data_IF_646764737380
#
_entry.id   IF_646764737380
#
_cell.length_a   1.000
_cell.length_b   1.000
_cell.length_c   1.000
_cell.angle_alpha   90.00
_cell.angle_beta   90.00
_cell.angle_gamma   90.00
#
_symmetry.space_group_name_H-M   'P 1'
#
loop_
_entity.id
_entity.type
_entity.pdbx_description
1 polymer ?
#
# COMPACT_ATOMS: atom_id res chain seq x y z
N UNK A 1 -68.78 -39.84 -1.95
CA UNK A 1 -68.41 -38.35 -1.22
C UNK A 1 -66.93 -38.93 -1.15
N UNK A 2 -66.03 -38.47 -2.42
CA UNK A 2 -64.63 -38.77 -2.36
C UNK A 2 -63.90 -37.50 -2.08
N UNK A 3 -63.23 -37.51 -0.99
CA UNK A 3 -62.18 -36.58 -0.32
C UNK A 3 -61.44 -36.34 -1.19
N UNK A 4 -60.60 -35.38 -2.14
CA UNK A 4 -59.73 -35.19 -2.33
C UNK A 4 -58.31 -34.63 -1.45
N UNK A 5 -57.46 -35.66 -0.89
CA UNK A 5 -56.39 -34.79 -0.54
C UNK A 5 -55.76 -33.65 -1.08
N UNK A 6 -55.30 -32.83 -1.30
CA UNK A 6 -54.38 -31.53 -1.91
C UNK A 6 -53.28 -31.87 -1.32
N UNK A 7 -52.36 -33.09 -1.38
CA UNK A 7 -50.60 -32.38 -0.76
C UNK A 7 -50.35 -31.22 -1.74
N UNK A 8 -50.14 -29.97 -0.96
CA UNK A 8 -49.49 -29.19 -1.08
C UNK A 8 -47.79 -29.48 -0.55
N UNK A 9 -47.19 -29.80 -1.95
CA UNK A 9 -45.89 -29.76 -2.00
C UNK A 9 -44.94 -28.67 -1.79
N UNK A 10 -44.92 -28.64 -0.89
CA UNK A 10 -43.93 -27.30 -0.13
C UNK A 10 -42.74 -27.85 -1.28
N UNK A 11 -42.15 -27.29 -2.28
CA UNK A 11 -41.03 -27.39 -2.39
C UNK A 11 -40.13 -26.26 -1.73
N UNK A 12 -39.13 -26.25 -0.58
CA UNK A 12 -38.05 -26.12 0.01
C UNK A 12 -37.57 -25.37 -1.19
N UNK A 13 -37.10 -24.42 -1.85
CA UNK A 13 -36.00 -23.96 -2.19
C UNK A 13 -35.36 -24.02 -1.32
N UNK A 14 -34.38 -25.10 -0.95
CA UNK A 14 -33.13 -25.04 -0.58
C UNK A 14 -31.68 -24.18 -1.68
N UNK A 15 -32.15 -22.94 -1.49
CA UNK A 15 -31.29 -22.01 -2.47
C UNK A 15 -29.89 -22.73 -1.47
N UNK A 16 -28.91 -23.80 -2.33
CA UNK A 16 -27.48 -23.92 -2.47
C UNK A 16 -26.98 -22.26 -2.18
N UNK A 17 -27.10 -21.74 -1.23
CA UNK A 17 -26.03 -20.73 -1.55
C UNK A 17 -24.47 -20.97 -1.16
N UNK A 18 -23.91 -21.48 -2.71
CA UNK A 18 -22.73 -21.96 -1.97
C UNK A 18 -22.03 -20.71 -1.52
N UNK A 19 -21.51 -20.80 -0.21
CA UNK A 19 -21.10 -19.84 0.48
C UNK A 19 -19.61 -19.90 -0.39
N UNK A 20 -19.16 -19.23 -0.99
CA UNK A 20 -18.15 -18.45 -1.78
C UNK A 20 -16.78 -18.75 -1.11
N UNK A 21 -16.02 -19.14 -1.44
CA UNK A 21 -14.66 -19.68 -0.82
C UNK A 21 -13.72 -18.73 -1.25
N UNK A 22 -12.53 -19.09 -0.36
CA UNK A 22 -11.71 -17.64 0.16
C UNK A 22 -11.22 -17.00 -0.96
N UNK A 23 -10.75 -17.94 -1.76
CA UNK A 23 -9.83 -17.61 -2.94
C UNK A 23 -11.18 -16.99 -4.23
N UNK A 24 -12.49 -17.49 -4.10
CA UNK A 24 -13.43 -16.96 -4.57
C UNK A 24 -13.74 -15.39 -4.49
N UNK A 25 -13.52 -15.33 -3.04
CA UNK A 25 -13.67 -13.89 -2.61
C UNK A 25 -12.71 -13.10 -2.65
N UNK A 26 -11.46 -13.56 -2.78
CA UNK A 26 -10.27 -12.86 -3.09
C UNK A 26 -10.34 -12.69 -4.98
N UNK A 27 -10.97 -13.45 -5.30
CA UNK A 27 -10.96 -12.48 -7.15
C UNK A 27 -11.77 -11.79 -7.53
N UNK A 28 -13.31 -12.00 -6.76
CA UNK A 28 -14.02 -10.97 -6.51
C UNK A 28 -13.55 -9.31 -6.39
N UNK A 29 -12.67 -9.43 -5.12
CA UNK A 29 -11.96 -8.27 -4.72
C UNK A 29 -11.27 -7.57 -5.64
N UNK A 30 -10.41 -8.04 -6.68
CA UNK A 30 -10.03 -8.21 -7.90
C UNK A 30 -10.59 -7.04 -8.76
N UNK A 31 -11.47 -8.18 -9.16
CA UNK A 31 -12.74 -7.71 -10.56
C UNK A 31 -13.05 -6.35 -9.63
N UNK A 32 -13.69 -6.12 -8.49
CA UNK A 32 -14.09 -4.74 -8.12
C UNK A 32 -13.15 -4.05 -8.07
N UNK A 33 -12.19 -4.35 -7.88
CA UNK A 33 -10.91 -3.08 -7.62
C UNK A 33 -10.75 -2.76 -9.27
N UNK A 34 -11.02 -3.58 -10.19
CA UNK A 34 -10.36 -3.15 -11.82
C UNK A 34 -12.05 -2.55 -12.31
N UNK A 35 -13.37 -2.62 -11.64
CA UNK A 35 -14.55 -1.37 -11.94
C UNK A 35 -14.30 -0.40 -11.09
N UNK A 36 -13.12 -0.05 -10.37
CA UNK A 36 -13.42 1.09 -9.37
C UNK A 36 -14.38 1.14 -7.99
N UNK A 37 -14.69 -0.16 -8.02
CA UNK A 37 -16.09 -0.11 -7.01
C UNK A 37 -14.79 -0.46 -5.47
N UNK A 38 -14.45 0.32 -4.94
CA UNK A 38 -13.66 0.14 -3.50
C UNK A 38 -13.96 -0.63 -2.49
N UNK A 39 -15.46 0.02 -2.35
CA UNK A 39 -16.44 -0.05 -1.37
C UNK A 39 -16.90 -2.24 -1.16
N UNK A 40 -17.32 -2.66 -2.30
CA UNK A 40 -17.11 -3.79 -2.65
C UNK A 40 -16.07 -4.79 -2.66
N UNK A 41 -15.22 -4.18 -3.17
CA UNK A 41 -13.96 -4.90 -3.05
C UNK A 41 -13.44 -4.49 -1.77
N UNK A 42 -13.29 -4.08 -0.46
CA UNK A 42 -13.14 -4.19 0.74
C UNK A 42 -13.99 -5.02 1.39
N UNK A 43 -15.47 -5.14 1.37
CA UNK A 43 -15.94 -6.15 1.67
C UNK A 43 -15.81 -7.29 1.87
N UNK A 44 -15.23 -7.82 0.35
CA UNK A 44 -14.75 -9.11 -0.20
C UNK A 44 -13.62 -9.20 0.48
N UNK A 45 -12.48 -8.33 0.45
CA UNK A 45 -11.08 -9.04 1.12
C UNK A 45 -11.58 -9.52 2.66
N UNK A 46 -12.50 -8.68 3.17
CA UNK A 46 -12.51 -8.50 4.72
C UNK A 46 -13.83 -9.88 4.99
N UNK A 47 -14.64 -10.32 3.77
CA UNK A 47 -15.68 -11.03 3.71
C UNK A 47 -14.21 -12.60 3.87
N UNK A 48 -13.02 -12.84 2.49
CA UNK A 48 -12.55 -14.02 2.99
C UNK A 48 -11.89 -14.11 4.30
N UNK A 49 -11.31 -13.01 4.74
CA UNK A 49 -10.37 -12.92 6.20
C UNK A 49 -11.58 -13.56 7.29
N UNK A 50 -12.82 -13.33 7.77
CA UNK A 50 -13.62 -14.05 7.87
C UNK A 50 -13.71 -15.09 7.85
N UNK A 51 -13.51 -15.85 7.04
CA UNK A 51 -14.29 -17.31 6.24
C UNK A 51 -12.83 -17.87 6.73
N UNK A 52 -11.49 -17.61 6.52
CA UNK A 52 -10.53 -18.18 7.10
C UNK A 52 -9.48 -17.51 8.12
N UNK A 53 -9.35 -17.18 9.00
CA UNK A 53 -9.45 -15.97 9.97
C UNK A 53 -7.94 -16.27 10.03
N UNK A 54 -7.27 -17.86 9.80
CA UNK A 54 -5.95 -18.16 10.63
C UNK A 54 -5.21 -18.58 9.46
N UNK A 55 -5.49 -17.85 8.37
CA UNK A 55 -4.80 -18.21 7.24
C UNK A 55 -3.51 -17.41 7.01
N UNK A 56 -2.55 -18.03 7.01
CA UNK A 56 -0.98 -17.42 6.84
C UNK A 56 -0.90 -16.37 5.44
N UNK A 57 -1.90 -16.22 4.41
CA UNK A 57 -1.92 -15.27 3.42
C UNK A 57 -2.36 -13.90 4.04
N UNK A 58 -3.08 -14.11 5.45
CA UNK A 58 -4.12 -12.86 5.48
C UNK A 58 -3.64 -11.19 5.33
N UNK A 59 -1.78 -11.67 5.82
CA UNK A 59 -0.56 -10.44 5.83
C UNK A 59 -0.90 -9.42 4.42
N UNK A 60 -1.08 -10.64 3.27
CA UNK A 60 -0.96 -10.25 2.07
C UNK A 60 -2.66 -9.85 1.69
N UNK A 61 -3.63 -10.02 2.22
CA UNK A 61 -4.91 -9.75 1.95
C UNK A 61 -5.23 -7.93 2.89
N UNK A 62 -4.89 -8.14 4.29
CA UNK A 62 -4.15 -6.96 4.86
C UNK A 62 -3.86 -5.81 4.45
N UNK A 63 -2.55 -6.20 3.45
CA UNK A 63 -1.64 -5.22 2.38
C UNK A 63 -2.93 -4.21 2.02
N UNK A 64 -3.69 -5.18 0.69
CA UNK A 64 -4.34 -4.83 -0.28
C UNK A 64 -5.55 -4.10 0.18
N UNK A 65 -5.87 -4.51 1.59
CA UNK A 65 -7.67 -3.68 2.17
C UNK A 65 -6.69 -1.81 2.84
N UNK A 66 -5.37 -2.21 3.12
CA UNK A 66 -4.91 -1.48 3.17
C UNK A 66 -5.11 -0.31 1.98
N UNK A 67 -4.38 -0.24 1.08
CA UNK A 67 -4.58 0.35 -0.44
C UNK A 67 -5.86 0.58 -0.50
N UNK A 68 -6.79 -0.69 -0.83
CA UNK A 68 -8.53 0.16 -0.91
C UNK A 68 -8.51 1.26 -0.05
N UNK A 69 -8.28 1.01 0.65
CA UNK A 69 -8.66 2.01 2.43
C UNK A 69 -8.29 3.16 1.87
N UNK A 70 -6.83 3.13 1.78
CA UNK A 70 -5.97 4.74 0.89
C UNK A 70 -7.28 4.95 0.09
N UNK A 71 -6.84 4.55 -1.18
CA UNK A 71 -8.17 4.79 -2.13
C UNK A 71 -9.53 5.81 -1.59
N UNK A 72 -9.59 4.97 -1.08
CA UNK A 72 -11.19 5.74 -0.86
C UNK A 72 -10.65 6.65 0.58
N UNK A 73 -9.45 7.08 0.87
CA UNK A 73 -9.10 8.30 1.30
C UNK A 73 -9.76 8.17 3.24
N UNK A 74 -10.14 6.53 3.48
CA UNK A 74 -10.22 5.86 4.79
C UNK A 74 -8.21 5.46 5.64
N UNK A 75 -7.43 6.91 5.75
CA UNK A 75 -6.21 6.82 6.00
C UNK A 75 -5.85 6.30 7.56
N UNK A 76 -6.71 6.12 8.29
CA UNK A 76 -6.80 5.58 9.62
C UNK A 76 -6.73 4.13 9.82
N UNK A 77 -7.99 3.61 9.00
CA UNK A 77 -8.06 2.34 8.59
C UNK A 77 -7.15 1.86 8.06
N UNK A 78 -6.40 2.55 6.97
CA UNK A 78 -5.48 1.97 5.90
C UNK A 78 -4.39 1.63 6.79
N UNK A 79 -4.04 2.80 8.15
CA UNK A 79 -2.94 2.41 8.79
C UNK A 79 -2.48 1.39 9.74
N UNK A 80 -4.60 1.22 10.22
CA UNK A 80 -4.18 -0.53 11.05
C UNK A 80 -4.15 -1.18 10.39
N UNK A 81 -4.54 -1.70 9.18
CA UNK A 81 -4.70 -2.64 8.02
C UNK A 81 -3.19 -2.87 7.74
N UNK A 82 -2.00 -1.72 7.20
CA UNK A 82 -0.84 -1.97 7.29
C UNK A 82 -0.27 -2.42 8.85
N UNK A 83 -0.14 -1.78 9.67
CA UNK A 83 0.08 -2.15 10.79
C UNK A 83 -0.63 -4.00 11.52
N UNK A 84 -1.05 -3.86 11.06
CA UNK A 84 -1.58 -5.57 11.39
C UNK A 84 -0.77 -6.70 10.53
N UNK A 85 -0.83 -6.06 9.00
CA UNK A 85 -0.44 -6.84 8.16
C UNK A 85 1.21 -6.78 8.77
N UNK A 86 2.10 -5.91 9.25
CA UNK A 86 3.52 -6.29 9.47
C UNK A 86 3.70 -6.78 11.04
N UNK A 87 2.67 -6.83 11.84
CA UNK A 87 3.03 -8.19 13.53
C UNK A 87 3.58 -9.31 13.22
N UNK A 88 3.26 -9.86 11.95
CA UNK A 88 4.12 -11.13 11.91
C UNK A 88 5.00 -11.35 10.53
N UNK A 89 5.44 -9.93 10.14
CA UNK A 89 5.75 -9.71 9.08
C UNK A 89 7.05 -8.51 8.85
N UNK A 90 7.47 -8.00 10.06
CA UNK A 90 8.21 -6.50 10.37
C UNK A 90 8.82 -6.24 9.36
N UNK A 91 9.56 -7.39 8.58
CA UNK A 91 10.54 -6.76 7.21
C UNK A 91 10.11 -6.63 6.06
N UNK A 92 8.87 -6.87 6.26
CA UNK A 92 8.06 -7.08 4.36
C UNK A 92 8.23 -5.98 3.62
N UNK A 93 9.23 -5.81 2.62
CA UNK A 93 9.51 -4.32 1.87
C UNK A 93 8.25 -3.69 1.38
N UNK A 94 7.48 -4.29 1.15
CA UNK A 94 6.07 -3.79 0.47
C UNK A 94 4.97 -3.47 1.14
N UNK A 95 4.98 -4.04 2.06
CA UNK A 95 4.17 -3.25 3.83
C UNK A 95 4.96 -2.32 4.09
N UNK A 96 6.23 -2.34 4.53
CA UNK A 96 6.88 -1.09 4.92
C UNK A 96 6.73 0.43 4.21
N UNK A 97 6.85 -0.08 2.67
CA UNK A 97 6.68 1.17 1.35
C UNK A 97 5.18 1.68 1.48
N UNK A 98 4.34 0.90 1.33
CA UNK A 98 2.99 1.23 1.77
C UNK A 98 2.83 2.06 2.93
N UNK A 99 3.31 1.34 3.45
CA UNK A 99 2.86 2.36 5.46
C UNK A 99 3.77 3.34 5.53
N UNK A 100 4.90 3.47 4.91
CA UNK A 100 6.42 4.87 4.94
C UNK A 100 4.91 6.02 4.44
N UNK A 101 4.81 5.08 2.95
CA UNK A 101 4.05 6.43 2.09
C UNK A 101 3.01 7.32 2.64
N UNK A 102 2.20 5.93 3.62
CA UNK A 102 1.05 6.75 4.11
C UNK A 102 1.54 7.49 5.01
N UNK A 103 2.67 7.76 6.17
CA UNK A 103 3.03 7.91 7.07
C UNK A 103 3.68 9.46 6.65
N UNK A 104 4.05 9.23 5.21
CA UNK A 104 4.17 10.88 4.66
C UNK A 104 3.35 11.34 4.23
N UNK A 105 1.84 10.50 3.98
CA UNK A 105 0.77 11.48 3.38
C UNK A 105 -0.07 12.36 4.44
N UNK A 106 0.11 11.68 5.75
CA UNK A 106 -0.42 11.78 6.99
C UNK A 106 0.18 13.04 7.23
N UNK A 107 1.56 13.15 7.51
CA UNK A 107 2.54 14.57 7.72
C UNK A 107 3.35 13.97 9.08
N UNK A 108 3.52 12.72 9.44
CA UNK A 108 4.14 11.67 10.23
C UNK A 108 5.36 11.30 9.86
N UNK A 109 6.31 12.52 9.66
CA UNK A 109 8.10 12.28 9.47
C UNK A 109 8.85 11.01 9.85
N UNK A 110 8.76 10.99 11.22
CA UNK A 110 9.83 9.97 11.73
C UNK A 110 9.49 8.95 11.39
N UNK A 111 7.67 8.45 11.49
CA UNK A 111 7.16 7.39 11.60
C UNK A 111 7.57 6.57 10.43
N UNK A 112 7.27 7.49 9.07
CA UNK A 112 7.33 7.51 7.52
C UNK A 112 9.20 7.18 7.86
N UNK A 113 10.38 7.98 8.31
CA UNK A 113 11.84 7.69 7.95
C UNK A 113 11.93 6.15 9.00
N UNK A 114 11.58 5.95 9.71
CA UNK A 114 11.38 4.59 10.41
C UNK A 114 11.14 3.52 9.42
N UNK A 115 10.21 3.36 8.55
CA UNK A 115 9.73 2.46 7.62
C UNK A 115 10.50 2.59 6.73
N UNK A 116 11.16 3.49 6.20
CA UNK A 116 11.82 3.53 4.87
C UNK A 116 13.65 3.41 5.35
N UNK A 117 13.54 3.26 6.91
CA UNK A 117 15.13 2.64 6.92
C UNK A 117 15.13 1.58 7.33
N UNK A 118 14.00 0.93 7.60
CA UNK A 118 13.88 -0.39 7.82
C UNK A 118 14.10 -1.37 6.77
N UNK A 119 13.31 -0.77 5.33
CA UNK A 119 13.06 -1.07 3.90
C UNK A 119 14.75 -0.67 3.57
N UNK A 120 15.60 -0.02 3.44
CA UNK A 120 16.65 0.12 3.15
C UNK A 120 17.57 -1.19 4.10
N UNK A 121 17.40 -1.09 5.24
CA UNK A 121 18.38 -2.43 5.93
C UNK A 121 17.96 -3.80 5.13
N UNK A 122 16.65 -4.24 5.00
CA UNK A 122 16.52 -5.16 3.95
C UNK A 122 16.87 -5.49 2.41
N UNK A 123 16.51 -3.93 1.33
CA UNK A 123 16.94 -3.81 0.37
C UNK A 123 17.32 -2.15 0.10
N UNK A 124 19.09 -2.12 0.17
CA UNK A 124 19.68 -0.90 0.28
C UNK A 124 19.87 -0.13 -1.10
N UNK A 125 19.41 -0.83 -1.77
CA UNK A 125 19.33 -0.45 -3.45
C UNK A 125 17.57 -0.05 -3.63
N UNK A 126 16.78 0.41 -2.76
CA UNK A 126 15.49 0.15 -3.40
C UNK A 126 15.30 1.74 -3.51
N UNK A 127 15.69 2.06 -4.72
CA UNK A 127 15.48 3.73 -5.45
C UNK A 127 13.95 4.24 -5.04
N UNK A 128 12.73 3.92 -5.33
CA UNK A 128 11.55 4.57 -4.45
C UNK A 128 12.07 5.02 -3.03
N UNK A 129 12.32 3.82 -2.40
CA UNK A 129 12.69 4.49 -0.73
C UNK A 129 13.41 5.16 -0.81
N UNK A 130 14.70 4.96 -1.55
CA UNK A 130 15.81 6.18 -1.35
C UNK A 130 15.27 7.94 -1.68
N UNK A 131 14.30 7.46 -2.52
CA UNK A 131 13.88 8.98 -3.55
C UNK A 131 12.80 9.35 -2.26
N UNK A 132 11.85 8.68 -1.74
CA UNK A 132 10.95 9.32 -0.47
C UNK A 132 12.05 9.39 0.80
N UNK A 133 12.26 8.86 0.76
CA UNK A 133 13.75 9.13 2.62
C UNK A 133 14.43 10.56 2.63
N UNK A 134 14.97 10.81 1.01
CA UNK A 134 15.37 11.81 0.75
C UNK A 134 14.56 12.85 0.33
N UNK A 135 13.40 13.12 0.01
CA UNK A 135 12.63 14.25 0.20
C UNK A 135 12.10 14.22 1.22
N UNK A 136 11.79 13.47 2.43
CA UNK A 136 11.88 13.90 3.78
C UNK A 136 12.83 14.67 4.48
N UNK A 137 14.12 13.95 3.86
CA UNK A 137 15.37 14.76 5.00
C UNK A 137 15.53 16.35 4.32
N UNK A 138 14.89 16.35 3.07
CA UNK A 138 14.80 17.93 2.44
C UNK A 138 13.59 18.35 3.40
N UNK A 139 12.65 18.33 3.85
CA UNK A 139 11.72 18.45 4.52
C UNK A 139 12.07 18.86 6.06
N UNK A 140 12.96 18.10 6.60
CA UNK A 140 14.01 18.36 7.44
C UNK A 140 15.00 19.01 7.77
N UNK A 141 15.13 19.68 6.29
CA UNK A 141 16.41 20.60 6.13
C UNK A 141 17.77 19.38 6.35
N UNK A 142 17.66 18.69 6.46
CA UNK A 142 19.14 17.12 6.42
C UNK A 142 19.38 17.11 5.25
N UNK A 143 19.87 18.10 4.44
CA UNK A 143 20.38 18.11 2.81
C UNK A 143 21.67 17.18 2.96
N UNK A 144 22.45 16.97 4.08
CA UNK A 144 23.36 15.60 3.56
C UNK A 144 23.12 14.33 3.41
N UNK A 145 21.77 14.16 3.99
CA UNK A 145 21.39 12.90 4.01
C UNK A 145 20.01 12.81 2.95
N UNK A 146 19.98 13.73 2.21
CA UNK A 146 18.74 13.72 1.06
C UNK A 146 19.77 13.82 -0.22
N UNK A 147 21.26 14.28 0.09
CA UNK A 147 21.90 13.78 -1.26
C UNK A 147 22.74 12.61 -1.18
N UNK A 148 23.18 12.41 0.23
CA UNK A 148 23.47 10.71 -0.22
C UNK A 148 22.70 9.93 -0.74
N UNK A 149 21.12 9.49 -0.34
CA UNK A 149 20.48 9.24 -0.86
C UNK A 149 19.68 9.43 -2.37
N UNK A 150 20.18 10.34 -2.60
CA UNK A 150 20.05 10.91 -4.08
C UNK A 150 20.93 10.08 -4.74
N UNK A 151 22.32 10.15 -4.74
CA UNK A 151 23.28 9.98 -5.21
C UNK A 151 23.60 8.19 -4.84
N UNK A 152 23.18 7.92 -4.18
CA UNK A 152 23.05 6.93 -4.13
C UNK A 152 21.98 5.73 -5.17
N UNK A 153 20.93 6.63 -5.65
CA UNK A 153 19.88 5.70 -6.55
C UNK A 153 20.93 6.41 -8.16
N UNK A 154 22.12 7.33 -7.99
CA UNK A 154 22.51 7.68 -9.20
C UNK A 154 23.74 6.65 -9.73
N UNK A 155 23.74 5.76 -8.55
CA UNK A 155 25.06 4.90 -8.45
C UNK A 155 24.60 3.85 -8.92
N UNK A 156 23.57 3.65 -8.48
CA UNK A 156 22.70 2.43 -9.12
C UNK A 156 21.97 2.40 -10.73
N UNK A 157 21.59 3.89 -10.70
CA UNK A 157 20.95 3.67 -11.82
C UNK A 157 21.31 5.39 -12.50
N UNK A 158 22.66 5.42 -13.37
CA UNK A 158 23.35 6.85 -13.69
C UNK A 158 21.82 8.12 -14.79
N UNK A 159 21.21 7.34 -14.93
CA UNK A 159 20.23 8.16 -15.66
C UNK A 159 19.23 8.72 -15.54
N UNK A 160 18.67 7.58 -13.79
CA UNK A 160 17.63 8.18 -12.72
C UNK A 160 16.92 9.53 -13.19
N UNK A 161 16.21 9.42 -13.86
CA UNK A 161 15.57 11.16 -14.01
C UNK A 161 14.93 11.88 -12.30
N UNK A 162 14.75 10.85 -11.90
CA UNK A 162 14.02 10.60 -10.62
C UNK A 162 15.26 11.29 -9.50
N UNK A 163 16.26 11.37 -9.67
CA UNK A 163 17.60 11.11 -8.92
C UNK A 163 17.77 12.72 -9.26
N UNK A 164 17.97 13.09 -10.16
CA UNK A 164 18.09 14.48 -10.60
C UNK A 164 17.02 15.15 -10.33
N UNK A 165 15.64 15.41 -10.55
CA UNK A 165 14.37 15.55 -9.51
C UNK A 165 14.91 15.70 -8.33
N UNK A 166 15.40 15.24 -7.62
CA UNK A 166 15.51 15.15 -6.04
C UNK A 166 16.87 16.47 -5.91
N UNK A 167 18.37 15.99 -6.49
CA UNK A 167 18.71 17.08 -6.40
C UNK A 167 18.52 18.44 -6.78
N UNK A 168 17.94 18.40 -8.46
CA UNK A 168 17.14 19.58 -8.21
C UNK A 168 16.58 20.62 -7.07
N UNK A 169 15.34 19.61 -6.71
CA UNK A 169 14.87 19.70 -5.61
C UNK A 169 15.43 20.32 -4.29
N UNK A 170 16.79 20.01 -4.08
CA UNK A 170 17.89 19.94 -3.04
C UNK A 170 18.47 21.37 -2.84
N UNK A 171 19.05 21.90 -4.47
CA UNK A 171 19.84 22.27 -4.91
C UNK A 171 18.79 23.87 -4.86
N UNK A 172 17.61 24.07 -4.86
CA UNK A 172 16.34 24.91 -5.05
C UNK A 172 16.16 25.09 -2.96
N UNK A 173 16.06 24.04 -2.41
CA UNK A 173 15.94 24.64 -1.03
C UNK A 173 17.28 25.11 -0.34
N UNK A 174 18.37 24.53 -0.95
CA UNK A 174 19.81 25.22 -0.51
C UNK A 174 19.48 26.63 -0.87
N UNK A 175 18.84 27.29 -1.54
CA UNK A 175 19.28 28.55 -2.22
C UNK A 175 20.09 28.67 -3.73
N UNK A 176 20.61 27.65 -4.45
CA UNK A 176 21.32 27.51 -5.25
C UNK A 176 20.41 27.57 -6.95
N UNK A 177 19.97 28.23 -6.79
CA UNK A 177 18.18 28.21 -8.11
C UNK A 177 19.28 28.33 -9.40
N UNK A 178 20.34 28.88 -9.47
CA UNK A 178 20.92 28.16 -11.20
C UNK A 178 21.11 27.09 -10.81
N UNK A 179 21.61 26.20 -10.14
CA UNK A 179 22.45 24.76 -10.28
C UNK A 179 21.41 24.14 -10.33
N UNK A 180 20.23 24.33 -9.61
CA UNK A 180 18.60 23.54 -10.06
C UNK A 180 17.71 23.56 -10.84
N UNK A 181 17.91 24.92 -11.75
CA UNK A 181 18.04 25.18 -13.22
C UNK A 181 18.69 24.57 -14.10
N UNK A 182 20.03 24.49 -13.60
CA UNK A 182 21.15 23.33 -14.65
C UNK A 182 20.57 22.13 -14.94
N UNK A 183 20.30 21.62 -13.55
CA UNK A 183 20.16 20.39 -13.56
C UNK A 183 18.77 19.94 -14.17
N UNK A 184 17.73 20.95 -14.35
CA UNK A 184 16.15 20.16 -14.94
C UNK A 184 16.22 20.47 -16.50
N UNK A 185 17.42 21.56 -16.88
CA UNK A 185 17.67 21.54 -18.53
C UNK A 185 18.15 20.09 -18.83
N UNK A 186 19.20 19.46 -18.37
CA UNK A 186 19.99 18.19 -18.47
C UNK A 186 19.13 17.03 -18.56
#
# INVERSE_FOLDING_TARGET
MRTFLIIIGLFLFMGNSFAQSYEELIEKSYDFVDKNDLVSAEESLKAAMRKEPANPLNYALLTNLGTIQRRQGKLEDALISYTSALSGHTNNITILENRASLYTELGETEKALNDYNTLLIENPEHQEALYCRGLLYIQQKNYMWAEQDFDKILLINEKSVRARLGHAILEKMRGNYTESERIFNY
#
